data_IF_423102723873
#
_entry.id   IF_423102723873
#
_cell.length_a   1.000
_cell.length_b   1.000
_cell.length_c   1.000
_cell.angle_alpha   90.00
_cell.angle_beta   90.00
_cell.angle_gamma   90.00
#
_symmetry.space_group_name_H-M   'P 1'
#
loop_
_entity.id
_entity.type
_entity.pdbx_description
1 polymer ?
#
# COMPACT_ATOMS: atom_id res chain seq x y z
N UNK A 1 15.32 7.44 6.72
CA UNK A 1 15.31 7.41 4.68
C UNK A 1 14.52 6.01 4.18
N UNK A 2 14.97 4.80 4.31
CA UNK A 2 13.60 3.69 4.34
C UNK A 2 12.23 4.03 4.68
N UNK A 3 11.71 4.75 6.18
CA UNK A 3 10.28 4.49 6.36
C UNK A 3 9.56 6.05 5.75
N UNK A 4 11.15 6.91 5.13
CA UNK A 4 10.77 8.18 4.11
C UNK A 4 9.95 7.86 2.89
N UNK A 5 10.75 6.70 2.62
CA UNK A 5 10.02 6.47 0.96
C UNK A 5 8.59 5.82 0.92
N UNK A 6 8.96 4.56 2.28
CA UNK A 6 7.01 4.04 2.41
C UNK A 6 6.05 4.87 2.48
N UNK A 7 6.42 6.41 3.44
CA UNK A 7 5.51 7.26 3.60
C UNK A 7 5.19 7.86 2.39
N UNK A 8 6.38 8.15 1.47
CA UNK A 8 5.97 8.81 -0.15
C UNK A 8 5.17 7.59 -0.91
N UNK A 9 5.70 6.69 -1.02
CA UNK A 9 4.26 5.44 -1.33
C UNK A 9 3.14 5.48 -1.34
N UNK A 10 2.93 5.64 -0.11
CA UNK A 10 1.45 5.75 0.36
C UNK A 10 0.59 7.39 -0.06
N UNK A 11 1.47 8.55 -0.18
CA UNK A 11 1.32 9.51 -0.56
C UNK A 11 0.73 9.47 -1.85
N UNK A 12 1.57 8.84 -2.55
CA UNK A 12 1.47 8.98 -4.25
C UNK A 12 0.33 7.78 -4.22
N UNK A 13 -0.27 6.99 -3.76
CA UNK A 13 -0.69 5.57 -3.87
C UNK A 13 -2.43 6.89 -3.30
N UNK A 14 -2.33 7.30 -2.89
CA UNK A 14 -3.36 8.21 -2.49
C UNK A 14 -4.35 9.40 -3.64
N UNK A 15 -3.06 9.99 -4.40
CA UNK A 15 -3.11 10.78 -5.30
C UNK A 15 -3.81 9.73 -6.33
N UNK A 16 -2.36 8.55 -7.14
CA UNK A 16 -3.57 7.63 -8.24
C UNK A 16 -4.91 7.11 -7.36
N UNK A 17 -5.03 7.47 -6.38
CA UNK A 17 -6.15 6.59 -5.77
C UNK A 17 -7.86 7.64 -6.33
N UNK A 18 -7.29 8.98 -6.06
CA UNK A 18 -8.22 10.05 -6.33
C UNK A 18 -8.65 9.79 -7.79
N UNK A 19 -7.08 9.94 -8.61
CA UNK A 19 -7.41 10.01 -10.13
C UNK A 19 -7.95 8.38 -10.42
N UNK A 20 -7.51 7.98 -9.79
CA UNK A 20 -8.75 6.47 -10.24
C UNK A 20 -10.22 6.35 -10.34
N UNK A 21 -10.36 7.57 -9.32
CA UNK A 21 -12.15 7.47 -8.92
C UNK A 21 -12.96 8.42 -9.63
N UNK A 22 -12.09 9.43 -10.00
CA UNK A 22 -12.47 10.53 -10.69
C UNK A 22 -12.49 10.29 -12.05
N UNK A 23 -11.26 9.91 -12.89
CA UNK A 23 -11.25 10.07 -13.89
C UNK A 23 -11.75 9.22 -14.93
N UNK A 24 -11.48 7.80 -14.33
CA UNK A 24 -12.39 6.75 -15.21
C UNK A 24 -13.84 7.39 -15.43
N UNK A 25 -14.69 7.66 -14.23
CA UNK A 25 -16.23 8.00 -14.00
C UNK A 25 -16.38 9.39 -14.73
N UNK A 26 -15.45 10.00 -15.07
CA UNK A 26 -15.77 11.11 -15.86
C UNK A 26 -15.65 10.63 -17.55
N UNK A 27 -15.09 9.67 -17.70
CA UNK A 27 -14.92 8.99 -18.50
C UNK A 27 -16.44 8.35 -19.36
N UNK A 28 -16.65 7.60 -18.37
CA UNK A 28 -17.85 6.85 -18.66
C UNK A 28 -19.03 7.77 -18.77
N UNK A 29 -19.30 8.77 -17.92
CA UNK A 29 -20.13 10.08 -18.32
C UNK A 29 -19.96 10.63 -19.73
N UNK A 30 -19.14 10.92 -20.11
CA UNK A 30 -18.71 11.45 -22.04
C UNK A 30 -18.75 10.06 -22.90
N UNK A 31 -19.31 9.06 -22.02
CA UNK A 31 -18.98 8.44 -23.40
C UNK A 31 -17.37 8.29 -24.09
N UNK A 32 -16.59 8.83 -23.72
CA UNK A 32 -15.49 8.00 -24.07
C UNK A 32 -14.61 6.75 -23.21
N UNK A 33 -14.18 5.85 -24.44
CA UNK A 33 -13.82 4.67 -24.34
C UNK A 33 -12.11 4.74 -23.80
N UNK A 34 -10.96 5.70 -23.77
CA UNK A 34 -9.76 5.83 -23.87
C UNK A 34 -9.79 6.67 -22.67
N UNK A 35 -10.88 6.91 -21.62
CA UNK A 35 -10.96 7.99 -20.56
C UNK A 35 -11.41 6.13 -19.44
N UNK A 36 -12.03 5.93 -19.95
CA UNK A 36 -12.72 4.63 -19.22
C UNK A 36 -11.32 3.88 -19.31
N UNK A 37 -10.82 3.35 -20.53
CA UNK A 37 -9.84 2.26 -20.53
C UNK A 37 -8.51 2.52 -19.25
N UNK A 38 -8.35 3.72 -18.63
CA UNK A 38 -6.92 4.73 -18.27
C UNK A 38 -7.49 3.67 -16.65
N UNK A 39 -8.07 3.16 -16.52
CA UNK A 39 -8.79 2.36 -15.10
C UNK A 39 -8.03 1.76 -14.66
N UNK A 40 -7.39 0.68 -15.45
CA UNK A 40 -6.59 -0.03 -15.55
C UNK A 40 -5.17 -0.03 -14.84
N UNK A 41 -4.85 0.86 -16.01
CA UNK A 41 -3.39 1.49 -15.71
C UNK A 41 -3.39 2.00 -14.11
N UNK A 42 -3.86 2.79 -13.83
CA UNK A 42 -4.25 3.32 -12.17
C UNK A 42 -4.54 2.33 -11.20
N UNK A 43 -5.22 1.23 -11.88
CA UNK A 43 -5.64 0.42 -10.69
C UNK A 43 -4.31 -0.76 -10.47
N UNK A 44 -3.41 -0.98 -11.66
CA UNK A 44 -1.99 -1.08 -11.65
C UNK A 44 -0.95 -0.55 -10.66
N UNK A 45 -1.41 0.79 -11.14
CA UNK A 45 -0.18 1.77 -10.83
C UNK A 45 -0.55 2.00 -9.18
N UNK A 46 -1.62 1.86 -8.82
CA UNK A 46 -1.95 1.97 -6.91
C UNK A 46 -1.50 0.50 -6.61
N UNK A 47 -1.58 -0.76 -6.87
CA UNK A 47 -1.00 -1.79 -6.29
C UNK A 47 0.40 -1.78 -5.89
N UNK A 48 1.01 -1.36 -7.07
CA UNK A 48 2.37 -1.31 -7.26
C UNK A 48 2.83 -0.48 -6.07
N UNK A 49 2.40 0.87 -6.44
CA UNK A 49 2.68 1.64 -5.09
C UNK A 49 2.50 1.08 -3.83
N UNK A 50 1.25 0.46 -3.41
CA UNK A 50 0.52 -0.25 -1.97
C UNK A 50 1.30 -1.30 -1.32
N UNK A 51 2.40 -2.38 -2.51
CA UNK A 51 2.65 -3.16 -2.62
C UNK A 51 4.19 -2.76 -2.05
N UNK A 52 4.61 -1.38 -2.58
CA UNK A 52 5.89 -1.03 -2.42
C UNK A 52 5.85 -0.51 -0.70
N UNK A 53 4.94 0.25 -0.53
CA UNK A 53 4.68 0.39 1.06
C UNK A 53 4.99 -0.40 1.86
N UNK A 54 4.33 -1.48 1.78
CA UNK A 54 4.07 -2.92 2.47
C UNK A 54 5.29 -3.77 2.94
N UNK A 55 5.78 -3.98 1.57
CA UNK A 55 7.50 -4.82 1.39
C UNK A 55 8.58 -3.62 2.18
N UNK A 56 8.32 -2.19 2.52
CA UNK A 56 9.39 -1.35 3.63
C UNK A 56 8.82 -1.69 4.45
N UNK A 57 7.70 -1.47 4.78
CA UNK A 57 6.89 -1.98 6.44
C UNK A 57 7.69 -3.37 6.57
N UNK A 58 7.67 -4.40 5.69
CA UNK A 58 8.29 -5.41 6.44
C UNK A 58 9.91 -5.72 6.33
N UNK A 59 10.16 -5.15 5.78
CA UNK A 59 11.69 -4.97 5.95
C UNK A 59 11.96 -4.26 7.15
N UNK A 60 11.58 -3.16 7.93
CA UNK A 60 11.43 -2.30 8.67
C UNK A 60 11.32 -3.22 10.41
N UNK A 61 10.05 -4.10 10.38
CA UNK A 61 10.31 -4.98 10.93
C UNK A 61 10.66 -6.07 10.94
N UNK A 62 11.75 -6.69 9.94
CA UNK A 62 13.24 -7.31 10.05
C UNK A 62 14.03 -7.05 10.05
N UNK A 63 14.71 -5.31 9.77
CA UNK A 63 15.54 -4.88 10.12
C UNK A 63 15.66 -4.37 12.18
N UNK A 64 14.30 -4.15 12.39
CA UNK A 64 14.02 -3.65 13.44
C UNK A 64 14.38 -2.62 13.78
N UNK A 65 13.81 -1.87 12.39
CA UNK A 65 14.22 -0.31 12.63
C UNK A 65 13.27 0.58 13.36
N UNK A 66 13.95 0.89 14.84
CA UNK A 66 13.21 1.63 15.35
C UNK A 66 13.16 3.13 15.62
N UNK A 67 13.25 3.62 14.65
CA UNK A 67 13.18 4.86 13.89
C UNK A 67 11.32 4.85 13.92
N UNK A 68 10.61 3.95 13.44
CA UNK A 68 9.57 3.82 13.13
C UNK A 68 8.51 3.42 14.89
N UNK A 69 8.26 4.38 15.04
CA UNK A 69 7.28 4.10 16.36
C UNK A 69 6.35 2.83 16.27
N UNK A 70 5.77 2.77 15.11
CA UNK A 70 5.19 1.31 14.51
C UNK A 70 5.55 -0.09 15.26
N UNK A 71 6.98 0.33 14.62
CA UNK A 71 7.83 -0.83 14.91
C UNK A 71 8.36 -0.86 16.46
N UNK A 72 8.52 0.03 16.76
CA UNK A 72 9.11 0.50 18.65
C UNK A 72 7.91 -0.51 19.29
N UNK A 73 6.48 -0.03 18.79
CA UNK A 73 5.29 -0.33 19.39
C UNK A 73 4.81 -1.77 19.05
N UNK A 74 5.33 -2.45 18.36
CA UNK A 74 4.70 -3.55 17.52
C UNK A 74 5.89 -4.78 17.79
N UNK A 75 7.47 -4.57 17.23
CA UNK A 75 8.39 -5.43 17.35
C UNK A 75 9.13 -5.74 18.17
N UNK A 76 9.31 -7.15 18.62
CA UNK A 76 10.32 -7.57 19.52
C UNK A 76 11.52 -8.30 18.87
N UNK A 77 12.35 -8.08 19.40
CA UNK A 77 14.14 -8.81 19.09
C UNK A 77 14.07 -9.77 19.33
N UNK A 78 13.45 -10.48 20.42
CA UNK A 78 13.96 -12.16 20.75
C UNK A 78 12.94 -12.95 19.66
N UNK A 79 12.13 -12.19 19.27
CA UNK A 79 10.88 -13.19 18.11
C UNK A 79 11.89 -13.80 17.06
N UNK A 80 11.86 -15.04 16.13
CA UNK A 80 12.42 -15.44 15.32
C UNK A 80 11.93 -14.70 13.57
N UNK A 81 12.35 -14.32 12.67
CA UNK A 81 12.56 -13.44 11.29
C UNK A 81 11.00 -13.86 11.14
N UNK A 82 10.82 -14.94 10.96
CA UNK A 82 9.27 -15.61 10.53
C UNK A 82 8.17 -14.89 11.72
N UNK A 83 7.97 -14.57 12.87
CA UNK A 83 7.19 -14.07 13.84
C UNK A 83 6.84 -12.14 13.50
N UNK A 84 8.29 -11.66 13.52
CA UNK A 84 8.70 -10.37 13.04
C UNK A 84 7.43 -9.75 12.01
N UNK A 85 7.23 -11.02 10.61
CA UNK A 85 7.02 -10.70 9.87
C UNK A 85 6.08 -10.80 10.18
N UNK A 86 5.12 -11.56 10.59
CA UNK A 86 3.50 -11.87 10.95
C UNK A 86 3.54 -10.19 12.10
N UNK A 87 4.50 -9.85 12.63
CA UNK A 87 3.80 -8.78 13.59
C UNK A 87 3.79 -7.48 12.91
N UNK A 88 4.16 -7.66 11.31
CA UNK A 88 4.13 -6.04 10.91
C UNK A 88 2.53 -6.11 10.12
N UNK A 89 2.07 -6.95 10.57
CA UNK A 89 0.32 -6.68 9.96
C UNK A 89 -0.57 -6.96 11.26
N UNK A 90 -0.41 -7.16 12.73
CA UNK A 90 -0.20 -7.82 13.61
C UNK A 90 -1.17 -6.84 14.13
N UNK A 91 -0.98 -5.70 13.99
CA UNK A 91 -1.39 -4.23 14.52
C UNK A 91 -2.60 -3.50 13.82
N UNK A 92 -3.41 -2.53 14.36
CA UNK A 92 -3.85 -1.83 13.47
C UNK A 92 -3.68 -1.22 12.20
N UNK A 93 -2.65 -0.27 12.17
CA UNK A 93 -2.20 0.58 10.88
C UNK A 93 -2.05 -0.88 10.01
N UNK A 94 -0.88 -1.34 10.45
CA UNK A 94 -0.43 -2.66 9.40
C UNK A 94 -1.61 -3.50 9.07
N UNK A 95 -2.40 -4.28 9.54
CA UNK A 95 -3.83 -4.97 9.05
C UNK A 95 -4.51 -3.74 8.41
N UNK A 96 -4.48 -2.63 8.59
CA UNK A 96 -5.21 -2.14 7.61
C UNK A 96 -4.23 -1.51 6.47
N UNK A 97 -3.25 -1.44 6.61
CA UNK A 97 -1.94 -1.64 4.85
C UNK A 97 -2.34 -3.21 4.10
N UNK A 98 -2.62 -3.80 5.09
CA UNK A 98 -2.67 -5.32 4.48
C UNK A 98 -4.40 -5.80 3.55
N UNK A 99 -4.92 -4.76 4.24
CA UNK A 99 -6.34 -4.60 3.72
C UNK A 99 -6.61 -4.13 2.98
N UNK A 100 -6.27 -2.48 2.40
CA UNK A 100 -5.92 -2.10 1.19
C UNK A 100 -4.98 -2.45 0.18
N UNK A 101 -4.12 -3.55 0.66
CA UNK A 101 -3.22 -4.24 -0.37
C UNK A 101 -3.63 -5.25 -1.17
N UNK A 102 -5.02 -6.40 -0.31
CA UNK A 102 -5.65 -7.01 -1.01
C UNK A 102 -7.07 -6.58 -1.39
N UNK A 103 -7.50 -5.52 -1.40
CA UNK A 103 -8.46 -4.62 -1.79
C UNK A 103 -7.56 -3.97 -3.41
N UNK A 104 -6.71 -3.23 -3.49
CA UNK A 104 -6.39 -3.27 -4.76
C UNK A 104 -5.61 -4.31 -5.67
N UNK A 105 -5.26 -5.21 -4.84
CA UNK A 105 -5.08 -6.85 -5.78
C UNK A 105 -5.91 -6.60 -6.27
N UNK A 106 -7.56 -7.11 -5.61
CA UNK A 106 -9.00 -7.24 -6.11
C UNK A 106 -9.49 -6.91 -7.65
N UNK A 107 -9.17 -4.99 -7.02
CA UNK A 107 -9.14 -3.60 -8.37
C UNK A 107 -8.22 -3.98 -9.59
N UNK A 108 -7.02 -4.76 -9.52
CA UNK A 108 -6.22 -5.18 -10.76
C UNK A 108 -7.22 -6.60 -11.20
N UNK A 109 -7.83 -7.87 -10.47
CA UNK A 109 -8.03 -8.46 -11.45
C UNK A 109 -8.96 -8.64 -11.78
N UNK A 110 -9.99 -8.14 -11.20
CA UNK A 110 -11.72 -8.18 -11.77
C UNK A 110 -12.00 -6.60 -12.43
#
# INVERSE_FOLDING_TARGET
MMPEVGNGLLCLALGVALLLSVYPLWGAARGDRRMMASSRVFAVLLFILIMGAFMVLINAFITNDFTLSYVVSNANTQLPVRYRVAAAWGAHEGSLLLWVLLMSGWTVAV
#
